data_IF_145670415279
#
_entry.id   IF_145670415279
#
_cell.length_a   1.000
_cell.length_b   1.000
_cell.length_c   1.000
_cell.angle_alpha   90.00
_cell.angle_beta   90.00
_cell.angle_gamma   90.00
#
_symmetry.space_group_name_H-M   'P 1'
#
loop_
_entity.id
_entity.type
_entity.pdbx_description
1 polymer ?
#
# COMPACT_ATOMS: atom_id res chain seq x y z
N UNK A 1 -13.36 45.12 -23.81
CA UNK A 1 -12.92 44.65 -22.84
C UNK A 1 -13.11 43.28 -22.90
N UNK A 2 -11.92 42.80 -23.13
CA UNK A 2 -11.68 40.95 -22.44
C UNK A 2 -10.18 40.84 -21.98
N UNK A 3 -10.07 41.06 -20.52
CA UNK A 3 -8.14 40.50 -19.82
C UNK A 3 -8.95 39.08 -19.48
N UNK A 4 -8.32 37.96 -20.14
CA UNK A 4 -8.44 36.74 -19.87
C UNK A 4 -7.50 36.92 -18.47
N UNK A 5 -7.98 36.58 -17.19
CA UNK A 5 -6.83 36.23 -16.50
C UNK A 5 -6.63 35.49 -16.42
N UNK A 6 -5.27 34.98 -16.87
CA UNK A 6 -4.59 33.38 -16.44
C UNK A 6 -4.43 33.44 -15.11
N UNK A 7 -4.94 32.41 -14.68
CA UNK A 7 -4.73 32.41 -13.13
C UNK A 7 -3.39 31.61 -13.22
N UNK A 8 -2.00 32.22 -12.86
CA UNK A 8 -0.52 31.65 -12.39
C UNK A 8 -1.21 31.41 -10.99
N UNK A 9 -1.49 29.77 -10.64
CA UNK A 9 -1.45 28.80 -9.69
C UNK A 9 0.36 28.84 -9.08
N UNK A 10 0.66 29.47 -8.00
CA UNK A 10 1.59 29.79 -7.78
C UNK A 10 3.06 29.25 -7.89
N UNK A 11 4.03 29.78 -9.10
CA UNK A 11 5.58 29.49 -9.09
C UNK A 11 5.88 29.62 -8.22
N UNK A 12 7.47 29.19 -7.75
CA UNK A 12 8.29 29.93 -6.99
C UNK A 12 9.01 30.98 -7.89
N UNK A 13 9.01 32.19 -7.54
CA UNK A 13 9.43 33.42 -8.19
C UNK A 13 10.66 33.29 -8.47
N UNK A 14 11.53 32.30 -8.54
CA UNK A 14 13.24 32.04 -8.84
C UNK A 14 13.04 30.64 -9.67
N UNK A 15 13.20 30.77 -10.83
CA UNK A 15 13.75 29.75 -11.97
C UNK A 15 15.07 29.29 -11.52
N UNK A 16 15.00 27.89 -10.96
CA UNK A 16 15.95 26.71 -10.93
C UNK A 16 16.27 25.94 -12.09
N UNK A 17 17.64 25.99 -12.55
CA UNK A 17 17.96 25.18 -13.87
C UNK A 17 17.82 23.72 -13.11
N UNK A 18 17.82 22.97 -11.53
CA UNK A 18 17.59 22.17 -11.44
C UNK A 18 16.87 20.71 -11.48
N UNK A 19 16.62 20.09 -12.35
CA UNK A 19 15.43 19.27 -12.67
C UNK A 19 14.85 18.65 -10.95
N UNK A 20 13.80 19.12 -10.61
CA UNK A 20 13.53 18.86 -8.64
C UNK A 20 12.09 17.87 -9.23
N UNK A 21 11.74 18.05 -10.09
CA UNK A 21 9.85 17.43 -9.95
C UNK A 21 10.03 16.23 -11.13
N UNK A 22 8.96 15.16 -10.58
CA UNK A 22 8.90 14.08 -11.45
C UNK A 22 8.49 13.95 -12.81
N UNK A 23 7.75 15.34 -13.05
CA UNK A 23 6.74 15.52 -14.24
C UNK A 23 7.38 16.00 -15.54
N UNK A 24 8.85 16.04 -15.40
CA UNK A 24 9.22 16.41 -16.58
C UNK A 24 10.79 15.45 -16.68
N UNK A 25 11.03 14.32 -17.59
CA UNK A 25 11.81 13.37 -17.83
C UNK A 25 12.49 13.52 -19.16
N UNK A 26 13.62 13.39 -19.11
CA UNK A 26 14.22 13.12 -20.42
C UNK A 26 13.55 12.08 -21.25
N UNK A 27 13.11 10.66 -20.43
CA UNK A 27 12.58 9.53 -21.27
C UNK A 27 11.57 9.98 -21.79
N UNK A 28 10.81 10.73 -21.56
CA UNK A 28 9.52 11.41 -22.63
C UNK A 28 9.31 11.38 -23.86
N UNK A 29 10.45 11.35 -24.21
CA UNK A 29 11.32 11.60 -25.80
C UNK A 29 11.46 10.27 -26.58
N UNK A 30 10.99 9.00 -25.47
CA UNK A 30 11.85 7.49 -25.40
C UNK A 30 10.86 6.83 -24.71
N UNK A 31 9.97 6.61 -25.38
CA UNK A 31 8.75 5.78 -24.24
C UNK A 31 8.66 4.62 -24.12
N UNK A 32 9.52 4.08 -25.34
CA UNK A 32 9.53 2.84 -25.94
C UNK A 32 11.26 2.37 -25.24
N UNK A 33 11.91 2.89 -24.61
CA UNK A 33 13.43 2.64 -24.19
C UNK A 33 13.13 1.72 -23.00
N UNK A 34 14.18 0.66 -23.20
CA UNK A 34 14.21 -0.18 -21.80
C UNK A 34 14.45 0.90 -20.10
N UNK A 35 13.61 0.19 -19.52
CA UNK A 35 13.38 0.86 -18.32
C UNK A 35 14.34 0.33 -17.39
N UNK A 36 15.64 1.04 -17.28
CA UNK A 36 16.65 0.00 -16.62
C UNK A 36 17.03 0.61 -14.74
N UNK A 37 16.27 1.78 -14.35
CA UNK A 37 15.98 2.19 -13.40
C UNK A 37 15.39 0.77 -12.56
N UNK A 38 14.57 -0.20 -12.49
CA UNK A 38 14.47 -1.24 -11.73
C UNK A 38 15.76 -1.74 -11.15
N UNK A 39 16.82 -1.71 -12.14
CA UNK A 39 17.59 -2.20 -11.37
C UNK A 39 18.95 -1.54 -10.20
N UNK A 40 18.20 -0.79 -10.28
CA UNK A 40 19.49 -0.02 -8.76
C UNK A 40 18.20 0.32 -8.18
N UNK A 41 17.11 -0.02 -7.84
CA UNK A 41 16.32 0.34 -6.94
C UNK A 41 16.75 -0.27 -5.41
N UNK A 42 16.22 0.31 -3.89
CA UNK A 42 16.55 0.11 -3.06
C UNK A 42 18.49 0.39 -2.81
N UNK A 43 19.12 1.19 -3.60
CA UNK A 43 20.62 0.87 -3.32
C UNK A 43 21.09 1.92 -2.13
N UNK A 44 22.15 1.39 -1.26
CA UNK A 44 22.59 2.23 -0.25
C UNK A 44 22.42 3.57 -0.47
N UNK A 45 22.27 4.85 -1.64
CA UNK A 45 22.10 5.77 -1.19
C UNK A 45 21.29 6.84 -0.60
N UNK A 46 19.73 5.73 -0.82
CA UNK A 46 18.54 5.87 -0.22
C UNK A 46 18.18 5.38 1.33
N UNK A 47 19.15 4.44 1.23
CA UNK A 47 19.20 3.75 2.58
C UNK A 47 19.22 4.66 3.67
N UNK A 48 18.61 5.09 4.69
CA UNK A 48 19.11 6.01 6.01
C UNK A 48 19.63 5.27 6.97
N UNK A 49 19.84 3.89 6.70
CA UNK A 49 20.36 3.01 7.83
C UNK A 49 21.97 3.24 7.69
N UNK A 50 22.91 2.75 8.66
CA UNK A 50 24.30 2.61 8.24
C UNK A 50 24.20 1.11 7.37
N UNK A 51 25.43 1.21 6.67
CA UNK A 51 26.02 0.02 5.65
C UNK A 51 25.89 -0.98 6.86
N UNK A 52 26.45 -0.96 7.79
CA UNK A 52 26.34 -2.40 9.02
C UNK A 52 25.09 -2.92 9.65
N UNK A 53 24.19 -1.79 9.24
CA UNK A 53 22.91 -2.44 9.75
C UNK A 53 22.14 -3.80 9.42
N UNK A 54 22.02 -4.85 9.91
CA UNK A 54 21.36 -5.78 10.11
C UNK A 54 19.90 -5.59 10.74
N UNK A 55 18.64 -5.86 10.31
CA UNK A 55 17.55 -6.02 10.62
C UNK A 55 17.00 -7.62 11.71
N UNK A 56 17.35 -8.30 11.06
CA UNK A 56 17.41 -9.48 11.77
C UNK A 56 18.24 -9.35 12.73
N UNK A 57 19.38 -8.91 13.17
CA UNK A 57 20.25 -9.07 14.14
C UNK A 57 19.19 -7.88 15.37
N UNK A 58 18.90 -6.85 14.91
CA UNK A 58 18.30 -5.90 16.06
C UNK A 58 16.88 -6.61 16.10
N UNK A 59 16.33 -7.48 15.34
CA UNK A 59 15.28 -7.82 15.55
C UNK A 59 14.69 -8.93 16.58
N UNK A 60 16.03 -9.83 16.97
CA UNK A 60 16.40 -10.64 17.83
C UNK A 60 16.19 -9.93 19.93
N UNK A 61 16.52 -8.77 19.34
CA UNK A 61 16.39 -7.76 20.49
C UNK A 61 14.84 -7.19 20.78
N UNK A 62 14.62 -7.60 19.79
CA UNK A 62 12.86 -7.11 20.43
C UNK A 62 11.87 -7.74 21.93
N UNK A 63 11.47 -6.77 22.36
CA UNK A 63 10.77 -7.08 23.31
C UNK A 63 9.20 -7.72 22.01
N UNK A 64 9.14 -9.10 21.98
CA UNK A 64 7.75 -9.09 21.11
C UNK A 64 6.33 -9.07 22.21
N UNK A 65 6.77 -9.41 23.46
CA UNK A 65 5.58 -9.74 24.28
C UNK A 65 4.90 -8.61 24.53
N UNK A 66 5.75 -7.59 25.09
CA UNK A 66 5.50 -5.92 25.33
C UNK A 66 5.11 -5.31 23.83
N UNK A 67 5.71 -6.02 22.65
CA UNK A 67 4.98 -5.27 21.93
C UNK A 67 3.45 -5.41 21.74
N UNK A 68 3.43 -6.68 21.40
CA UNK A 68 1.83 -7.21 21.24
C UNK A 68 1.21 -6.96 22.15
N UNK A 69 1.44 -6.39 23.67
CA UNK A 69 0.69 -6.08 24.58
C UNK A 69 -0.06 -4.35 24.40
N UNK A 70 1.47 -3.97 24.05
CA UNK A 70 1.20 -2.50 23.26
C UNK A 70 0.19 -1.72 21.95
N UNK A 71 0.58 -2.71 20.98
CA UNK A 71 -0.59 -3.34 20.11
C UNK A 71 -1.95 -3.77 20.50
N UNK A 72 -2.35 -4.36 21.71
CA UNK A 72 -3.58 -5.11 22.20
C UNK A 72 -3.88 -3.39 22.78
N UNK A 73 -3.54 -2.77 23.88
CA UNK A 73 -3.81 -1.49 24.51
C UNK A 73 -4.26 -0.44 23.71
N UNK A 74 -3.21 -0.32 22.63
CA UNK A 74 -3.57 0.57 21.38
C UNK A 74 -5.17 0.46 21.22
N UNK A 75 -5.57 -1.00 20.86
CA UNK A 75 -6.98 -0.82 19.97
C UNK A 75 -8.27 -0.51 20.79
N UNK A 76 -8.02 0.35 22.01
CA UNK A 76 -8.95 0.93 22.71
C UNK A 76 -8.41 2.03 23.39
N UNK A 77 -7.17 2.84 22.80
CA UNK A 77 -6.78 3.83 23.22
C UNK A 77 -7.19 4.86 22.10
N UNK A 78 -8.65 5.04 22.02
CA UNK A 78 -8.98 6.28 21.34
C UNK A 78 -8.48 7.77 21.12
N UNK A 79 -8.18 8.09 19.64
CA UNK A 79 -7.35 9.24 19.96
C UNK A 79 -8.46 10.57 19.25
N UNK A 80 -8.59 11.40 19.65
CA UNK A 80 -9.37 12.67 19.66
C UNK A 80 -9.44 12.92 17.80
N UNK A 81 -8.83 12.90 17.14
CA UNK A 81 -8.25 13.53 16.19
C UNK A 81 -8.63 12.04 14.68
N UNK A 82 -8.79 11.02 15.46
CA UNK A 82 -9.18 9.66 14.54
C UNK A 82 -10.39 9.05 15.67
N UNK A 83 -11.28 9.39 16.02
CA UNK A 83 -11.87 8.41 17.39
C UNK A 83 -11.95 7.00 16.52
N UNK A 84 -11.80 6.00 17.44
CA UNK A 84 -12.31 5.05 17.38
C UNK A 84 -13.86 4.16 17.31
N UNK A 85 -13.69 3.59 16.17
CA UNK A 85 -15.52 3.40 16.26
C UNK A 85 -15.89 2.42 16.80
N UNK A 86 -16.73 2.50 17.80
CA UNK A 86 -17.33 1.76 19.10
C UNK A 86 -16.50 1.68 20.19
N UNK A 87 -15.19 2.44 20.20
CA UNK A 87 -14.28 2.37 21.15
C UNK A 87 -13.34 1.39 21.13
N UNK A 88 -13.09 0.74 19.69
CA UNK A 88 -12.41 -0.12 18.90
C UNK A 88 -11.74 0.23 17.79
N UNK A 89 -10.51 0.17 17.56
CA UNK A 89 -9.69 0.36 16.07
C UNK A 89 -9.31 -1.25 15.40
N UNK A 90 -10.07 -2.04 15.95
CA UNK A 90 -9.45 -3.53 15.09
C UNK A 90 -9.94 -3.69 14.16
N UNK A 91 -11.41 -3.03 13.77
CA UNK A 91 -11.27 -3.47 12.48
C UNK A 91 -10.80 -2.57 11.37
N UNK A 92 -10.26 -1.11 11.73
CA UNK A 92 -9.52 -0.25 11.03
C UNK A 92 -7.65 -1.17 10.42
N UNK A 93 -7.26 -1.82 11.61
CA UNK A 93 -5.94 -2.30 11.66
C UNK A 93 -6.07 -3.78 11.14
N UNK A 94 -7.24 -4.62 11.06
CA UNK A 94 -7.60 -6.00 10.44
C UNK A 94 -7.65 -5.03 9.06
N UNK A 95 -8.46 -4.07 8.50
CA UNK A 95 -8.65 -3.91 7.04
C UNK A 95 -7.28 -3.64 6.56
N UNK A 96 -6.32 -2.43 7.50
CA UNK A 96 -5.21 -2.08 7.06
C UNK A 96 -4.04 -3.00 7.05
N UNK A 97 -3.86 -4.24 7.47
CA UNK A 97 -2.83 -5.32 7.60
C UNK A 97 -3.23 -6.22 6.24
N UNK A 98 -4.93 -6.31 6.08
CA UNK A 98 -5.28 -7.10 4.52
C UNK A 98 -4.80 -6.19 3.56
N UNK A 99 -5.22 -4.90 3.74
CA UNK A 99 -4.84 -4.05 2.07
C UNK A 99 -3.34 -4.02 1.91
N UNK A 100 -2.57 -3.84 3.00
CA UNK A 100 -1.19 -4.62 2.85
C UNK A 100 -0.66 -5.72 2.39
N UNK A 101 -1.46 -6.59 2.74
CA UNK A 101 -1.03 -8.20 2.42
C UNK A 101 -1.68 -8.34 0.79
N UNK A 102 -2.87 -8.08 0.62
CA UNK A 102 -3.89 -8.08 -0.21
C UNK A 102 -3.23 -7.41 -2.13
N UNK A 103 -2.07 -6.65 -2.07
CA UNK A 103 -1.87 -6.03 -3.43
C UNK A 103 -0.97 -7.45 -3.77
N UNK A 104 -0.43 -8.82 -3.28
CA UNK A 104 -0.16 -9.82 -3.97
C UNK A 104 -0.53 -10.43 -5.21
N UNK A 105 0.67 -10.59 -6.07
CA UNK A 105 -0.13 -11.92 -6.90
C UNK A 105 0.60 -12.80 -7.44
N UNK A 106 0.47 -14.10 -7.81
CA UNK A 106 1.21 -15.76 -7.97
C UNK A 106 1.66 -15.27 -9.39
N UNK A 107 1.30 -14.40 -10.31
CA UNK A 107 1.82 -14.27 -11.37
C UNK A 107 3.49 -13.99 -11.88
N UNK A 108 3.71 -12.93 -11.11
CA UNK A 108 5.42 -12.52 -10.43
C UNK A 108 5.73 -12.42 -9.19
N UNK A 109 5.13 -12.47 -8.55
CA UNK A 109 5.40 -12.53 -7.03
C UNK A 109 5.47 -11.12 -6.45
N UNK A 110 4.82 -10.15 -6.90
CA UNK A 110 4.88 -8.86 -6.88
C UNK A 110 3.99 -8.65 -5.63
N UNK A 111 4.02 -7.38 -5.15
CA UNK A 111 3.23 -6.75 -4.33
C UNK A 111 2.81 -7.35 -2.76
N UNK A 112 2.59 -7.23 -1.87
CA UNK A 112 1.60 -7.86 -1.06
C UNK A 112 2.76 -7.52 0.78
N UNK A 113 2.36 -7.79 1.79
CA UNK A 113 3.05 -7.10 2.93
C UNK A 113 4.93 -7.12 3.20
N UNK A 114 4.94 -7.83 2.30
CA UNK A 114 6.54 -8.27 2.55
C UNK A 114 7.77 -6.98 2.79
N UNK A 115 7.76 -5.43 2.04
CA UNK A 115 8.56 -4.53 2.09
C UNK A 115 7.77 -3.39 3.25
N UNK A 116 6.15 -3.28 3.43
CA UNK A 116 5.79 -1.83 3.84
C UNK A 116 5.39 -1.10 2.76
N UNK A 117 4.95 -1.43 1.82
CA UNK A 117 4.99 -0.25 0.52
C UNK A 117 3.87 0.00 0.54
N UNK A 118 2.73 -0.29 1.50
CA UNK A 118 1.74 0.46 2.10
C UNK A 118 1.76 2.25 2.22
N UNK A 119 2.82 2.23 3.22
CA UNK A 119 3.52 3.68 3.20
C UNK A 119 3.93 4.49 2.21
N UNK A 120 4.13 4.03 0.77
CA UNK A 120 4.83 4.49 -0.50
C UNK A 120 3.72 4.93 -1.33
N UNK A 121 3.73 5.32 -2.27
CA UNK A 121 2.98 6.13 -3.52
C UNK A 121 3.63 4.67 -4.18
N UNK A 122 2.06 4.27 -5.36
CA UNK A 122 0.79 4.59 -5.30
C UNK A 122 0.23 4.03 -4.20
N UNK A 123 0.16 3.37 -3.37
CA UNK A 123 -0.23 2.58 -2.40
C UNK A 123 -0.96 3.22 -0.94
N UNK A 124 -0.39 4.28 -0.66
CA UNK A 124 -0.30 4.87 0.31
C UNK A 124 -2.11 6.10 -0.28
N UNK A 125 -1.76 5.87 -1.56
CA UNK A 125 -2.90 6.65 -1.95
C UNK A 125 -3.73 6.10 -2.77
N UNK A 126 -4.05 4.96 -2.82
CA UNK A 126 -4.67 4.62 -4.08
C UNK A 126 -6.86 4.66 -3.18
N UNK A 127 -7.63 4.97 -3.74
CA UNK A 127 -9.18 4.76 -3.75
C UNK A 127 -9.19 3.65 -2.04
N UNK A 128 -8.93 2.21 -2.68
CA UNK A 128 -9.09 1.58 -1.57
C UNK A 128 -8.41 1.81 -0.49
N UNK A 129 -7.16 2.44 -0.20
CA UNK A 129 -6.76 2.77 0.72
C UNK A 129 -7.07 3.75 1.80
N UNK A 130 -8.21 4.29 0.78
CA UNK A 130 -9.10 5.42 1.94
C UNK A 130 -8.94 5.46 3.19
N UNK A 131 -8.00 6.60 4.40
CA UNK A 131 -8.20 6.73 5.68
C UNK A 131 -7.00 5.70 6.32
N UNK A 132 -6.60 4.56 5.94
CA UNK A 132 -5.52 4.01 6.48
C UNK A 132 -3.70 4.55 6.13
N UNK A 133 -4.20 5.52 6.22
CA UNK A 133 -3.21 7.11 6.17
C UNK A 133 -3.09 6.75 7.66
N UNK A 134 -4.28 6.99 8.40
CA UNK A 134 -4.63 7.90 9.96
C UNK A 134 -4.47 6.15 10.60
N UNK A 135 -4.43 4.73 10.15
CA UNK A 135 -3.91 4.01 10.59
C UNK A 135 -2.87 3.80 11.07
N UNK A 136 -2.14 4.04 9.74
CA UNK A 136 -0.39 4.16 9.72
C UNK A 136 -0.26 4.94 10.81
N UNK A 137 -0.92 6.08 11.16
CA UNK A 137 -0.45 7.17 11.90
C UNK A 137 -0.88 6.92 13.64
N UNK A 138 -1.51 6.28 13.43
CA UNK A 138 -2.10 5.65 14.74
C UNK A 138 -0.88 4.61 15.30
N UNK A 139 -0.14 3.92 14.45
CA UNK A 139 1.06 2.91 14.61
C UNK A 139 2.22 3.37 15.12
N UNK A 140 2.55 4.86 14.72
CA UNK A 140 3.60 5.64 14.44
C UNK A 140 4.31 5.48 16.17
N UNK A 141 3.45 6.10 17.54
CA UNK A 141 4.38 6.03 18.64
C UNK A 141 4.61 4.38 18.97
N UNK A 142 4.51 3.24 18.49
CA UNK A 142 4.56 1.87 18.76
C UNK A 142 5.73 2.08 17.77
N UNK A 143 5.83 2.56 16.44
CA UNK A 143 6.96 2.54 15.99
C UNK A 143 7.92 3.00 16.70
N UNK A 144 8.01 4.34 17.35
CA UNK A 144 8.83 5.69 17.79
C UNK A 144 9.45 4.27 18.80
N UNK A 145 8.65 3.72 19.28
CA UNK A 145 8.82 2.90 20.94
C UNK A 145 10.35 1.85 20.68
N UNK A 146 9.75 1.19 19.67
CA UNK A 146 10.72 0.24 19.54
C UNK A 146 11.81 0.03 17.93
N UNK A 147 11.48 0.99 17.41
CA UNK A 147 13.04 2.13 16.66
C UNK A 147 12.91 0.96 15.29
N UNK A 148 14.48 0.58 15.31
CA UNK A 148 14.76 -0.53 14.45
C UNK A 148 14.82 -1.60 14.78
N UNK A 149 13.88 -2.11 15.76
CA UNK A 149 14.08 -3.29 15.78
C UNK A 149 12.79 -4.13 15.52
N UNK A 150 11.83 -3.14 15.08
CA UNK A 150 10.25 -3.55 14.53
C UNK A 150 10.43 -2.33 13.29
N UNK A 151 10.49 -3.49 12.45
CA UNK A 151 9.85 -2.35 10.88
C UNK A 151 8.61 -2.07 10.34
N UNK A 152 8.69 -1.16 9.97
CA UNK A 152 6.84 -1.03 9.36
C UNK A 152 6.33 -2.22 8.92
N UNK A 153 6.84 -2.70 7.88
CA UNK A 153 6.68 -4.04 7.13
C UNK A 153 5.80 -5.06 8.43
N UNK A 154 6.90 -5.10 9.20
CA UNK A 154 6.20 -6.62 10.16
C UNK A 154 4.70 -5.56 11.32
N UNK A 155 5.16 -4.56 11.88
CA UNK A 155 4.01 -3.85 12.59
C UNK A 155 3.11 -3.84 11.66
N UNK A 156 2.86 -3.54 10.28
CA UNK A 156 1.42 -3.30 9.61
C UNK A 156 0.81 -4.23 9.40
N UNK A 157 1.54 -5.64 9.44
CA UNK A 157 0.80 -6.99 9.92
C UNK A 157 0.16 -7.42 11.10
N UNK A 158 1.51 -7.54 11.79
CA UNK A 158 1.38 -7.39 13.25
C UNK A 158 -0.14 -7.06 14.24
N UNK A 159 -0.11 -5.66 13.52
CA UNK A 159 -1.22 -5.22 14.41
C UNK A 159 -2.74 -5.56 13.85
N UNK A 160 -2.82 -5.85 12.64
CA UNK A 160 -3.93 -6.96 12.28
C UNK A 160 -4.33 -8.28 13.09
N UNK A 161 -3.05 -9.28 13.36
CA UNK A 161 -2.95 -10.20 13.89
C UNK A 161 -3.33 -9.89 15.48
N UNK A 162 -2.99 -8.91 15.60
CA UNK A 162 -3.00 -8.45 17.26
C UNK A 162 -4.61 -7.90 17.33
N UNK A 163 -5.24 -7.15 16.38
CA UNK A 163 -6.87 -6.57 16.24
C UNK A 163 -7.20 -8.26 16.31
N UNK A 164 -7.19 -9.52 15.58
CA UNK A 164 -7.98 -10.08 15.55
C UNK A 164 -7.87 -11.31 17.05
N UNK A 165 -6.69 -11.38 17.98
CA UNK A 165 -6.84 -11.79 19.29
C UNK A 165 -7.11 -10.74 20.34
N UNK A 166 -7.35 -9.39 20.54
CA UNK A 166 -8.05 -8.69 21.58
C UNK A 166 -9.86 -9.00 21.46
N UNK A 167 -10.31 -9.17 20.03
CA UNK A 167 -11.56 -9.37 19.39
C UNK A 167 -11.70 -10.52 19.73
N UNK A 168 -10.92 -11.44 20.57
CA UNK A 168 -11.41 -13.32 20.33
C UNK A 168 -10.99 -14.12 19.47
N UNK A 169 -10.58 -14.04 18.69
CA UNK A 169 -9.65 -14.86 17.52
C UNK A 169 -8.40 -15.27 17.81
N UNK A 170 -8.27 -16.51 18.10
CA UNK A 170 -6.79 -17.22 18.37
C UNK A 170 -6.62 -17.32 16.91
N UNK A 171 -5.49 -16.06 16.48
CA UNK A 171 -4.56 -16.17 15.56
C UNK A 171 -3.65 -17.90 14.84
N UNK A 172 -3.21 -18.26 13.96
CA UNK A 172 -2.52 -19.12 13.78
C UNK A 172 -0.86 -18.88 14.43
N UNK A 173 -0.73 -17.57 14.20
CA UNK A 173 0.61 -17.53 14.46
C UNK A 173 1.08 -16.41 13.76
N UNK A 174 2.20 -16.10 14.35
CA UNK A 174 2.87 -14.82 13.31
C UNK A 174 4.41 -14.71 13.09
N UNK A 175 5.37 -14.65 11.69
CA UNK A 175 6.57 -14.49 11.94
C UNK A 175 6.99 -13.17 11.49
N UNK A 176 8.22 -12.23 12.33
CA UNK A 176 8.93 -11.61 11.79
C UNK A 176 10.15 -11.27 10.67
N UNK A 177 10.21 -10.38 10.22
CA UNK A 177 11.72 -10.94 9.35
C UNK A 177 11.40 -10.36 8.14
N UNK A 178 10.28 -8.81 8.30
CA UNK A 178 10.22 -8.11 6.97
C UNK A 178 11.03 -6.97 7.09
N UNK A 179 12.24 -6.76 6.11
CA UNK A 179 12.75 -5.38 6.11
C UNK A 179 11.82 -4.01 5.52
N UNK A 180 12.37 -2.99 5.82
CA UNK A 180 11.56 -2.04 5.04
C UNK A 180 12.50 -1.68 4.13
N UNK A 181 11.47 -1.01 3.06
CA UNK A 181 12.17 -0.43 1.83
C UNK A 181 12.27 1.25 1.99
N UNK A 182 12.88 2.15 0.77
CA UNK A 182 13.17 3.68 1.62
C UNK A 182 12.52 4.33 0.38
N UNK A 183 12.15 3.89 -0.83
CA UNK A 183 10.97 4.20 -1.85
C UNK A 183 10.18 3.65 -2.34
N UNK A 184 9.62 3.93 -2.98
CA UNK A 184 8.53 3.05 -4.08
C UNK A 184 9.32 1.88 -4.73
N UNK A 185 8.28 0.67 -5.14
CA UNK A 185 8.69 -0.54 -6.07
C UNK A 185 7.93 0.39 -7.53
N UNK A 186 9.03 0.85 -8.17
CA UNK A 186 8.92 1.50 -9.66
C UNK A 186 8.40 0.19 -10.53
N UNK A 187 9.05 -1.04 -10.44
CA UNK A 187 9.10 -1.92 -10.89
C UNK A 187 7.95 -2.74 -10.88
N UNK A 188 6.64 -2.89 -10.48
CA UNK A 188 5.65 -3.30 -10.74
C UNK A 188 4.59 -2.90 -11.29
N UNK A 189 4.27 -3.35 -12.14
CA UNK A 189 3.22 -3.08 -13.12
C UNK A 189 1.76 -3.48 -12.69
N UNK A 190 1.24 -2.03 -12.21
CA UNK A 190 -0.29 -2.73 -11.66
C UNK A 190 -1.56 -2.15 -12.72
N UNK A 191 -1.29 -1.60 -14.22
CA UNK A 191 -2.40 -1.81 -15.31
C UNK A 191 -1.81 -0.24 -16.28
N UNK A 192 -2.24 -0.29 -17.08
CA UNK A 192 -1.75 0.41 -18.21
C UNK A 192 -2.64 2.09 -17.61
N UNK A 193 -4.06 1.58 -17.44
CA UNK A 193 -5.01 2.80 -17.06
C UNK A 193 -4.04 4.20 -16.35
N UNK A 194 -4.85 5.44 -17.03
CA UNK A 194 -4.68 6.68 -16.47
C UNK A 194 -5.50 7.33 -15.41
N UNK A 195 -6.69 6.61 -14.98
CA UNK A 195 -7.63 7.25 -14.73
C UNK A 195 -7.66 5.77 -13.24
N UNK A 196 -8.19 6.53 -11.97
CA UNK A 196 -8.25 5.48 -10.59
C UNK A 196 -9.61 4.84 -11.28
N UNK A 197 -10.29 3.52 -10.60
CA UNK A 197 -11.22 3.17 -10.86
C UNK A 197 -11.80 3.34 -12.63
N UNK A 198 -11.04 3.24 -13.19
CA UNK A 198 -11.14 3.02 -14.67
C UNK A 198 -12.05 2.19 -15.06
N UNK A 199 -13.62 1.80 -15.95
CA UNK A 199 -14.53 0.98 -15.87
C UNK A 199 -13.34 -0.46 -16.29
N UNK A 200 -13.49 -1.85 -15.69
CA UNK A 200 -12.74 -2.85 -15.87
C UNK A 200 -13.03 -3.27 -17.22
N UNK A 201 -13.50 -2.87 -17.55
CA UNK A 201 -12.77 -3.26 -19.32
C UNK A 201 -11.87 -3.16 -19.77
N UNK A 202 -11.26 -2.47 -19.18
CA UNK A 202 -9.45 -1.70 -20.04
C UNK A 202 -8.69 -2.50 -19.73
N UNK A 203 -8.78 -3.63 -19.03
CA UNK A 203 -7.84 -4.51 -18.14
C UNK A 203 -8.01 -6.18 -18.25
N UNK A 204 -9.56 -6.36 -19.47
CA UNK A 204 -9.80 -7.48 -19.79
C UNK A 204 -9.81 -7.55 -21.51
N UNK A 205 -10.10 -9.08 -22.18
CA UNK A 205 -10.13 -9.09 -23.13
C UNK A 205 -11.84 -8.97 -23.40
N UNK A 206 -12.43 -9.43 -21.98
CA UNK A 206 -13.82 -9.62 -21.97
C UNK A 206 -14.00 -9.29 -20.64
N UNK A 207 -14.79 -8.84 -20.07
CA UNK A 207 -15.27 -8.40 -18.39
C UNK A 207 -16.35 -9.51 -18.36
N UNK A 208 -17.02 -9.77 -18.85
CA UNK A 208 -18.13 -11.46 -19.00
C UNK A 208 -17.07 -12.45 -18.53
N UNK A 209 -16.09 -12.73 -19.11
CA UNK A 209 -14.77 -13.62 -18.72
C UNK A 209 -13.87 -13.62 -18.13
N UNK A 210 -13.81 -13.60 -16.94
CA UNK A 210 -13.05 -13.07 -15.44
C UNK A 210 -11.30 -13.48 -16.10
N UNK A 211 -11.33 -14.66 -16.10
CA UNK A 211 -10.03 -15.42 -16.51
C UNK A 211 -9.09 -14.70 -18.26
N UNK A 212 -10.31 -13.84 -18.54
CA UNK A 212 -9.40 -12.64 -19.70
C UNK A 212 -8.84 -11.53 -19.22
N UNK A 213 -8.47 -11.57 -18.02
CA UNK A 213 -8.04 -10.32 -17.02
C UNK A 213 -6.32 -10.71 -17.68
N UNK A 214 -5.86 -9.34 -17.93
CA UNK A 214 -4.39 -9.09 -18.36
C UNK A 214 -3.56 -9.71 -17.49
N UNK A 215 -3.00 -10.71 -17.82
CA UNK A 215 -1.87 -11.08 -16.65
C UNK A 215 -0.70 -10.10 -16.59
N UNK A 216 0.02 -9.33 -15.47
CA UNK A 216 -0.30 -10.40 -14.15
C UNK A 216 -1.02 -9.92 -13.47
N UNK A 217 -1.96 -8.82 -13.67
CA UNK A 217 -2.94 -8.32 -12.86
C UNK A 217 -3.68 -8.90 -11.91
N UNK A 218 -3.92 -8.85 -10.47
CA UNK A 218 -5.24 -9.59 -10.05
C UNK A 218 -6.23 -8.61 -8.93
N UNK A 219 -6.43 -7.44 -9.69
CA UNK A 219 -7.20 -6.45 -9.33
C UNK A 219 -8.27 -6.20 -10.55
N UNK A 220 -10.24 -6.04 -10.29
CA UNK A 220 -10.85 -5.71 -11.25
C UNK A 220 -10.44 -4.04 -12.04
N UNK A 221 -10.16 -3.51 -10.99
CA UNK A 221 -9.67 -1.93 -11.54
C UNK A 221 -8.46 -1.36 -10.77
N UNK A 222 -7.74 -0.79 -11.50
CA UNK A 222 -6.80 0.53 -11.16
C UNK A 222 -7.10 0.79 -9.21
N UNK A 223 -6.14 0.78 -8.51
CA UNK A 223 -6.32 1.61 -7.42
C UNK A 223 -7.44 0.76 -6.38
N UNK A 224 -8.10 -0.51 -6.61
CA UNK A 224 -8.53 -1.33 -5.50
C UNK A 224 -7.52 -2.51 -5.59
N UNK A 225 -7.86 -3.44 -4.17
CA UNK A 225 -7.35 -4.15 -3.59
C UNK A 225 -7.67 -5.87 -4.80
N UNK A 226 -8.98 -5.81 -4.61
CA UNK A 226 -9.46 -7.33 -5.45
C UNK A 226 -10.37 -6.87 -6.58
N UNK A 227 -11.60 -6.56 -5.90
CA UNK A 227 -13.04 -6.30 -7.08
C UNK A 227 -13.95 -5.15 -5.80
N UNK A 228 -14.99 -4.78 -7.08
CA UNK A 228 -15.33 -3.73 -7.03
C UNK A 228 -16.80 -4.18 -5.99
N UNK A 229 -16.79 -3.36 -4.86
CA UNK A 229 -17.96 -3.81 -3.49
C UNK A 229 -19.23 -3.51 -3.91
N UNK A 230 -19.68 -2.70 -5.40
CA UNK A 230 -20.71 -2.72 -5.42
C UNK A 230 -21.23 -3.48 -7.24
N UNK A 231 -20.01 -4.68 -6.91
CA UNK A 231 -20.62 -5.24 -7.91
C UNK A 231 -19.68 -4.56 -9.51
N UNK A 232 -19.58 -5.58 -10.64
CA UNK A 232 -18.56 -5.32 -11.55
C UNK A 232 -18.95 -4.00 -12.29
N UNK A 233 -18.08 -3.31 -12.31
CA UNK A 233 -18.64 -1.66 -12.88
C UNK A 233 -19.19 -0.65 -12.30
N UNK A 234 -19.30 -1.24 -10.72
CA UNK A 234 -20.60 -0.98 -10.27
C UNK A 234 -21.98 -0.94 -10.74
N UNK A 235 -22.32 -1.98 -10.98
CA UNK A 235 -23.20 -3.06 -11.23
C UNK A 235 -23.49 -4.06 -10.19
N UNK A 236 -24.46 -3.95 -9.56
CA UNK A 236 -25.12 -4.81 -8.16
C UNK A 236 -25.34 -5.84 -9.32
N UNK A 237 -24.72 -6.86 -9.48
CA UNK A 237 -25.15 -8.31 -9.49
C UNK A 237 -23.75 -9.58 -8.55
N UNK A 238 -24.41 -10.01 -8.08
CA UNK A 238 -23.69 -10.51 -7.17
C UNK A 238 -22.62 -12.32 -7.71
N UNK A 239 -23.79 -12.51 -8.97
CA UNK A 239 -23.30 -13.81 -9.70
C UNK A 239 -22.01 -13.13 -10.24
N UNK A 240 -22.10 -12.37 -11.05
CA UNK A 240 -20.93 -11.56 -11.39
C UNK A 240 -19.62 -11.32 -10.68
N UNK A 241 -19.76 -10.42 -9.65
CA UNK A 241 -18.82 -10.06 -8.66
C UNK A 241 -18.32 -11.26 -7.96
N UNK A 242 -19.03 -12.68 -8.02
CA UNK A 242 -18.73 -13.87 -7.55
C UNK A 242 -17.89 -14.65 -8.45
N UNK A 243 -18.10 -14.45 -9.65
CA UNK A 243 -17.00 -15.14 -10.53
C UNK A 243 -15.54 -13.84 -10.85
N UNK A 244 -15.81 -12.61 -10.77
CA UNK A 244 -14.38 -11.74 -10.49
C UNK A 244 -13.46 -12.00 -9.20
N UNK A 245 -14.88 -12.09 -7.89
CA UNK A 245 -14.03 -13.03 -6.89
C UNK A 245 -13.15 -13.94 -6.89
N UNK A 246 -13.96 -15.14 -7.55
CA UNK A 246 -13.07 -16.26 -7.81
C UNK A 246 -11.20 -16.07 -8.41
N UNK A 247 -11.48 -15.15 -9.92
CA UNK A 247 -10.23 -15.02 -10.64
C UNK A 247 -9.35 -14.18 -9.28
N UNK A 248 -9.55 -13.09 -9.37
CA UNK A 248 -8.64 -11.76 -7.98
C UNK A 248 -8.28 -12.77 -6.75
N UNK A 249 -8.80 -13.69 -6.54
CA UNK A 249 -8.56 -14.86 -5.52
C UNK A 249 -7.56 -15.67 -5.57
N UNK A 250 -7.62 -16.31 -6.85
CA UNK A 250 -6.91 -17.94 -7.31
C UNK A 250 -5.73 -17.38 -7.15
#
# INVERSE_FOLDING_TARGET
MSETTTNTNGKCPVMHGGNTEAGASVMDWWPNALKLDILSQHDTKTNPMGPDFDYHEELKKLDVEALKQDLRDLMTDSQEWWPADWGHYGGLMIRMAWHAAGTYRIADGRGGGGTGNQRFAPLNSWPDNVSLDKARRLLWPIKKKYGNKLSWADLLILAGNMAYESMGFKTFGFGFGREDIWSPETDTYWGAEKEWLAPSDERYGDVEEPDTMENPLAAVQMGLIYVNPEGVNGKPDPMKTAAQVRETFA
#
